data_IF_612689318413
#
_entry.id   IF_612689318413
#
_cell.length_a   1.000
_cell.length_b   1.000
_cell.length_c   1.000
_cell.angle_alpha   90.00
_cell.angle_beta   90.00
_cell.angle_gamma   90.00
#
_symmetry.space_group_name_H-M   'P 1'
#
loop_
_entity.id
_entity.type
_entity.pdbx_description
1 polymer ?
#
# COMPACT_ATOMS: atom_id res chain seq x y z
N UNK A 1 7.13 21.66 2.63
CA UNK A 1 5.52 21.11 3.03
C UNK A 1 5.41 19.63 4.13
N UNK A 2 4.75 19.61 4.38
CA UNK A 2 4.34 18.20 5.06
C UNK A 2 3.67 17.32 4.24
N UNK A 3 4.12 16.54 3.71
CA UNK A 3 2.83 15.33 3.12
C UNK A 3 2.41 14.38 3.93
N UNK A 4 2.04 14.89 4.98
CA UNK A 4 1.12 13.97 6.03
C UNK A 4 -0.01 14.03 5.35
N UNK A 5 -0.48 12.43 5.17
CA UNK A 5 -1.72 12.01 5.22
C UNK A 5 -2.68 12.30 6.59
N UNK A 6 -3.89 12.87 6.10
CA UNK A 6 -4.86 13.24 7.75
C UNK A 6 -5.25 11.73 7.89
N UNK A 7 -5.28 11.88 8.90
CA UNK A 7 -6.15 10.88 9.77
C UNK A 7 -7.88 10.28 9.30
N UNK A 8 -8.36 11.13 8.84
CA UNK A 8 -9.60 11.02 8.36
C UNK A 8 -9.69 10.60 7.56
N UNK A 9 -8.83 10.55 6.30
CA UNK A 9 -8.08 10.06 4.92
C UNK A 9 -8.31 8.58 5.15
N UNK A 10 -6.71 8.46 5.98
CA UNK A 10 -6.14 6.49 6.39
C UNK A 10 -7.21 6.11 7.00
N UNK A 11 -8.08 6.48 7.86
CA UNK A 11 -9.66 5.77 8.30
C UNK A 11 -10.33 5.48 7.41
N UNK A 12 -10.58 6.30 6.67
CA UNK A 12 -11.40 6.05 5.57
C UNK A 12 -11.32 5.17 4.44
N UNK A 13 -10.15 5.11 3.97
CA UNK A 13 -9.36 4.03 3.40
C UNK A 13 -9.43 2.76 3.99
N UNK A 14 -9.40 2.38 5.22
CA UNK A 14 -8.93 1.22 5.98
C UNK A 14 -9.89 1.01 6.54
N UNK A 15 -11.67 1.39 6.73
CA UNK A 15 -12.62 1.05 6.92
C UNK A 15 -13.56 0.31 5.52
N UNK A 16 -13.12 0.71 4.77
CA UNK A 16 -13.04 -0.03 3.31
C UNK A 16 -13.31 -1.25 3.16
N UNK A 17 -13.88 -2.13 3.10
CA UNK A 17 -13.24 -3.88 3.54
C UNK A 17 -12.63 -4.36 1.89
N UNK A 18 -13.20 -3.90 0.98
CA UNK A 18 -12.61 -3.96 -0.47
C UNK A 18 -10.82 -3.55 -0.37
N UNK A 19 -11.10 -2.49 0.26
CA UNK A 19 -8.99 -1.84 0.50
C UNK A 19 -8.41 -2.53 1.54
N UNK A 20 -9.33 -2.98 2.61
CA UNK A 20 -8.59 -4.38 3.19
C UNK A 20 -8.26 -5.28 2.36
N UNK A 21 -9.10 -6.20 1.62
CA UNK A 21 -9.11 -7.14 1.18
C UNK A 21 -7.88 -7.10 0.09
N UNK A 22 -7.72 -6.21 -0.40
CA UNK A 22 -7.03 -5.46 -1.62
C UNK A 22 -5.06 -5.83 -1.07
N UNK A 23 -5.24 -4.89 0.35
CA UNK A 23 -3.84 -4.80 1.30
C UNK A 23 -3.75 -6.20 1.55
N UNK A 24 -4.21 -7.42 2.22
CA UNK A 24 -3.77 -8.62 2.92
C UNK A 24 -3.71 -9.57 1.46
N UNK A 25 -4.33 -9.22 0.12
CA UNK A 25 -3.53 -10.06 -0.39
C UNK A 25 -2.39 -9.41 -1.30
N UNK A 26 -2.10 -8.40 -1.35
CA UNK A 26 -1.07 -7.47 -1.85
C UNK A 26 0.28 -7.93 -1.45
N UNK A 27 -0.18 -7.97 0.42
CA UNK A 27 0.67 -8.31 1.37
C UNK A 27 1.69 -9.09 0.89
N UNK A 28 0.79 -10.64 0.17
CA UNK A 28 1.74 -11.62 0.36
C UNK A 28 2.30 -11.53 -0.50
N UNK A 29 1.87 -11.16 -2.02
CA UNK A 29 2.76 -11.46 -3.40
C UNK A 29 1.83 -9.99 -3.95
N UNK A 30 2.51 -9.84 -5.28
CA UNK A 30 2.29 -9.11 -6.20
C UNK A 30 0.81 -9.47 -7.23
N UNK A 31 -0.08 -8.55 -7.18
CA UNK A 31 -1.22 -8.89 -8.15
C UNK A 31 -1.34 -8.02 -8.91
N UNK A 32 -2.01 -8.07 -10.10
CA UNK A 32 -2.52 -7.44 -10.74
C UNK A 32 -3.92 -7.17 -10.62
N UNK A 33 -4.83 -6.45 -11.30
CA UNK A 33 -6.20 -5.64 -10.70
C UNK A 33 -7.21 -6.82 -11.45
N UNK A 34 -6.80 -7.43 -12.61
CA UNK A 34 -7.80 -8.64 -12.58
C UNK A 34 -7.41 -9.44 -11.48
N UNK A 35 -6.45 -10.00 -11.03
CA UNK A 35 -6.39 -11.21 -9.86
C UNK A 35 -7.02 -10.62 -9.06
N UNK A 36 -7.20 -9.34 -8.48
CA UNK A 36 -7.49 -9.01 -7.12
C UNK A 36 -9.28 -9.13 -7.64
N UNK A 37 -9.55 -8.38 -8.66
CA UNK A 37 -10.86 -8.82 -9.13
C UNK A 37 -11.16 -10.04 -8.60
N UNK A 38 -11.11 -10.86 -8.86
CA UNK A 38 -11.45 -12.01 -8.61
C UNK A 38 -11.42 -13.00 -7.52
N UNK A 39 -9.93 -12.53 -7.11
CA UNK A 39 -9.91 -12.72 -5.32
C UNK A 39 -10.56 -12.15 -4.42
N UNK A 40 -10.72 -10.55 -4.26
CA UNK A 40 -11.74 -9.97 -3.72
C UNK A 40 -13.39 -9.76 -4.27
N UNK A 41 -13.74 -10.83 -5.21
CA UNK A 41 -15.11 -11.28 -6.07
C UNK A 41 -15.65 -9.28 -5.92
N UNK A 42 -14.89 -8.79 -6.55
CA UNK A 42 -15.36 -7.16 -7.02
C UNK A 42 -14.84 -7.15 -8.21
N UNK A 43 -15.66 -6.04 -9.26
CA UNK A 43 -15.72 -5.69 -10.36
C UNK A 43 -14.34 -4.93 -10.59
N UNK A 44 -13.95 -4.78 -11.60
CA UNK A 44 -12.68 -4.26 -12.02
C UNK A 44 -13.03 -2.73 -11.72
N UNK A 45 -13.53 -1.78 -12.24
CA UNK A 45 -13.83 -0.13 -11.99
C UNK A 45 -14.14 -0.53 -10.16
N UNK A 46 -14.55 -1.44 -9.33
CA UNK A 46 -14.40 -0.98 -8.13
C UNK A 46 -12.81 -1.39 -7.12
N UNK A 47 -12.30 -1.88 -8.21
CA UNK A 47 -10.97 -2.40 -7.66
C UNK A 47 -10.01 -1.22 -8.41
N UNK A 48 -9.93 -0.79 -9.12
CA UNK A 48 -9.69 0.03 -9.70
C UNK A 48 -9.63 1.54 -8.73
N UNK A 49 -10.59 1.73 -8.42
CA UNK A 49 -11.10 2.99 -7.39
C UNK A 49 -10.34 2.96 -6.26
N UNK A 50 -10.71 1.56 -5.41
CA UNK A 50 -9.94 1.35 -4.40
C UNK A 50 -8.19 1.61 -4.95
N UNK A 51 -7.79 0.90 -5.51
CA UNK A 51 -6.09 0.90 -5.83
C UNK A 51 -5.84 2.59 -5.92
N UNK A 52 -6.69 3.24 -6.61
CA UNK A 52 -6.42 4.80 -6.37
C UNK A 52 -6.09 5.25 -5.10
N UNK A 53 -7.41 5.17 -4.39
CA UNK A 53 -7.50 5.83 -3.18
C UNK A 53 -5.96 4.95 -2.20
N UNK A 54 -5.84 3.91 -2.24
CA UNK A 54 -4.68 3.35 -1.58
C UNK A 54 -3.08 4.20 -2.21
N UNK A 55 -2.94 3.99 -3.29
CA UNK A 55 -2.06 4.68 -4.01
C UNK A 55 -1.81 6.15 -3.54
N UNK A 56 -3.37 7.01 -3.36
CA UNK A 56 -2.58 8.44 -2.76
C UNK A 56 -2.53 8.34 -1.87
N UNK A 57 -2.76 7.12 -0.57
CA UNK A 57 -2.01 6.99 0.38
C UNK A 57 -0.99 6.39 0.89
N UNK A 58 -0.49 6.06 -0.53
CA UNK A 58 0.61 5.10 -0.53
C UNK A 58 1.10 4.24 0.04
N UNK A 59 -0.46 3.41 0.40
CA UNK A 59 -0.12 2.74 0.98
C UNK A 59 -0.35 1.15 -0.01
N UNK A 60 -0.34 1.18 -1.28
CA UNK A 60 0.01 0.16 -2.23
C UNK A 60 1.30 0.94 -3.20
N UNK A 61 2.09 -0.11 -4.49
CA UNK A 61 2.62 0.31 -5.23
C UNK A 61 2.52 -0.06 -6.09
N UNK A 62 2.76 0.34 -7.46
CA UNK A 62 2.52 -0.02 -8.47
C UNK A 62 3.52 -0.53 -9.43
N UNK A 63 3.88 -1.49 -9.79
CA UNK A 63 5.16 -1.79 -11.02
C UNK A 63 4.41 -2.24 -12.07
N UNK A 64 5.15 -2.16 -13.45
CA UNK A 64 4.85 -2.91 -14.77
C UNK A 64 5.66 -4.20 -14.56
N UNK A 65 4.84 -5.29 -15.19
CA UNK A 65 5.93 -6.05 -15.79
C UNK A 65 5.72 -7.13 -16.77
N UNK A 66 6.13 -7.28 -17.44
CA UNK A 66 6.72 -7.58 -19.12
C UNK A 66 5.91 -9.07 -19.28
N UNK A 67 4.67 -9.30 -19.54
CA UNK A 67 4.09 -10.90 -19.55
C UNK A 67 5.27 -11.63 -20.59
N UNK A 68 4.81 -12.87 -20.69
CA UNK A 68 5.23 -13.59 -21.77
C UNK A 68 5.24 -13.25 -23.39
N UNK A 69 4.24 -12.74 -24.05
CA UNK A 69 3.66 -12.32 -25.07
C UNK A 69 4.09 -11.15 -25.27
N UNK A 70 5.15 -10.13 -24.11
CA UNK A 70 5.86 -9.10 -24.74
C UNK A 70 4.46 -8.06 -24.42
N UNK A 71 3.79 -8.05 -23.63
CA UNK A 71 2.70 -7.40 -23.64
C UNK A 71 3.31 -6.57 -21.92
N UNK A 72 2.76 -5.27 -21.49
CA UNK A 72 3.16 -4.55 -20.15
C UNK A 72 1.94 -5.08 -19.65
N UNK A 73 2.12 -4.95 -18.36
CA UNK A 73 0.88 -5.21 -17.10
C UNK A 73 1.33 -4.77 -15.92
N UNK A 74 0.17 -3.86 -15.04
CA UNK A 74 0.84 -3.41 -14.02
C UNK A 74 0.40 -4.51 -13.05
N UNK A 75 1.56 -4.53 -11.91
CA UNK A 75 0.99 -5.16 -10.62
C UNK A 75 1.08 -4.49 -9.20
N UNK A 76 0.75 -4.72 -8.25
CA UNK A 76 0.43 -3.46 -7.54
C UNK A 76 0.65 -5.00 -5.98
N UNK A 77 1.44 -4.21 -5.13
CA UNK A 77 2.26 -5.13 -4.16
C UNK A 77 1.70 -3.80 -3.01
N UNK A 78 1.25 -4.30 -1.63
CA UNK A 78 1.35 -3.38 -0.83
C UNK A 78 2.56 -3.02 0.11
N UNK A 79 2.42 -1.39 0.54
CA UNK A 79 3.44 -0.49 0.92
C UNK A 79 2.84 -0.33 2.45
N UNK A 80 2.37 -0.59 2.94
CA UNK A 80 1.95 -0.44 4.56
C UNK A 80 2.77 -1.28 5.50
N UNK A 81 3.72 -0.97 6.24
CA UNK A 81 4.39 -1.81 6.84
C UNK A 81 3.52 -1.98 8.25
N UNK A 82 3.43 -0.59 8.96
CA UNK A 82 2.78 -0.13 10.30
C UNK A 82 1.99 1.07 10.42
N UNK A 83 1.14 0.79 11.26
CA UNK A 83 0.30 2.09 11.32
C UNK A 83 0.32 2.47 12.84
N UNK A 84 0.59 3.36 13.47
CA UNK A 84 0.67 3.35 15.21
C UNK A 84 -0.60 4.75 15.18
N UNK A 85 -1.43 4.31 16.20
CA UNK A 85 -2.42 5.68 16.19
C UNK A 85 -2.45 5.87 17.73
N UNK A 86 -1.94 7.21 18.10
CA UNK A 86 -1.54 7.44 19.68
C UNK A 86 -2.77 8.44 19.85
N UNK A 87 -2.94 8.59 21.09
CA UNK A 87 -3.76 9.37 22.07
C UNK A 87 -2.96 10.16 22.94
N UNK A 88 -2.80 11.50 22.58
CA UNK A 88 -1.47 12.24 23.65
C UNK A 88 -1.88 13.42 24.10
N UNK A 89 -2.10 13.91 25.15
CA UNK A 89 -2.19 15.40 25.36
C UNK A 89 -3.51 15.97 24.62
N UNK A 90 -4.51 15.19 24.86
CA UNK A 90 -5.95 15.78 23.40
C UNK A 90 -5.59 16.05 22.41
N UNK A 91 -4.94 15.21 21.67
CA UNK A 91 -4.65 14.78 20.32
C UNK A 91 -4.45 13.77 19.77
N UNK A 92 -5.04 12.81 18.49
CA UNK A 92 -4.38 11.67 18.03
C UNK A 92 -3.00 12.52 17.34
N UNK A 93 -2.50 10.92 17.00
CA UNK A 93 -1.09 11.20 16.43
C UNK A 93 -0.80 10.27 15.70
N UNK A 94 -0.87 9.79 14.37
CA UNK A 94 -0.76 8.41 13.37
C UNK A 94 0.85 8.69 12.70
N UNK A 95 0.89 7.21 12.27
CA UNK A 95 2.31 7.30 11.92
C UNK A 95 2.19 6.20 11.34
N UNK A 96 2.84 6.25 10.51
CA UNK A 96 2.52 5.40 9.43
C UNK A 96 4.22 4.82 8.54
N UNK A 97 4.70 4.12 8.54
CA UNK A 97 5.71 3.04 8.09
C UNK A 97 5.49 2.29 6.59
N UNK A 98 6.45 2.49 6.19
CA UNK A 98 6.03 2.08 4.82
C UNK A 98 7.02 0.73 4.59
N UNK A 99 6.86 -0.01 3.62
CA UNK A 99 7.95 -1.39 3.25
C UNK A 99 8.83 -0.70 2.46
N UNK A 100 8.65 0.00 1.43
CA UNK A 100 9.64 1.38 1.04
C UNK A 100 10.35 2.43 1.71
N UNK A 101 11.75 1.84 1.11
CA UNK A 101 12.17 3.01 1.89
C UNK A 101 13.54 3.93 1.18
N UNK A 102 13.71 5.10 1.61
CA UNK A 102 14.40 5.58 0.89
C UNK A 102 15.75 4.97 0.80
N UNK A 103 16.54 5.58 -0.35
CA UNK A 103 18.01 5.10 -0.41
C UNK A 103 18.93 4.93 0.72
N UNK A 104 19.09 5.99 1.67
CA UNK A 104 19.86 5.72 2.84
C UNK A 104 19.48 4.79 3.82
N UNK A 105 18.41 4.86 4.22
CA UNK A 105 17.93 3.82 5.06
C UNK A 105 17.92 2.49 5.18
N UNK A 106 17.58 2.25 3.72
CA UNK A 106 17.94 1.03 3.30
C UNK A 106 19.47 0.20 3.60
N UNK A 107 20.33 1.28 2.47
CA UNK A 107 21.36 1.08 2.92
C UNK A 107 22.13 1.00 4.28
N UNK A 108 21.77 2.07 5.21
CA UNK A 108 21.54 1.47 6.93
C UNK A 108 21.65 -0.01 7.17
N UNK A 109 20.30 -0.55 6.76
CA UNK A 109 19.78 -1.23 7.42
C UNK A 109 20.53 -2.60 7.14
N UNK A 110 21.34 -2.37 5.78
CA UNK A 110 21.53 -3.28 5.08
C UNK A 110 23.27 -3.51 5.49
N UNK A 111 24.07 -2.43 5.98
CA UNK A 111 25.05 -2.52 6.79
C UNK A 111 24.98 -3.14 8.12
N UNK A 112 23.79 -2.74 8.96
CA UNK A 112 23.51 -3.18 10.63
C UNK A 112 23.47 -4.60 10.58
N UNK A 113 23.39 -5.15 8.82
CA UNK A 113 22.56 -6.42 8.89
C UNK A 113 23.99 -6.95 8.82
N UNK A 114 24.91 -6.37 8.43
CA UNK A 114 26.02 -7.51 8.28
C UNK A 114 27.24 -7.58 9.15
N UNK A 115 26.73 -7.06 10.39
CA UNK A 115 27.76 -6.79 11.52
C UNK A 115 27.19 -8.30 12.18
#
# INVERSE_FOLDING_TARGET
>A
MSEEIELSTILSVLDDEYAREILTHTSVESMSASTLSERCDASLPTIYRRLERLEACRLVTEETELAPDGNHYSVYTANLDRLELSLEDGAFDLELTYQEEDVADKFTRMWEGLR
#
